data_IF_479241826325
#
_entry.id   IF_479241826325
#
_cell.length_a   1.000
_cell.length_b   1.000
_cell.length_c   1.000
_cell.angle_alpha   90.00
_cell.angle_beta   90.00
_cell.angle_gamma   90.00
#
_symmetry.space_group_name_H-M   'P 1'
#
loop_
_entity.id
_entity.type
_entity.pdbx_description
1 polymer ?
#
# COMPACT_ATOMS: atom_id res chain seq x y z
N UNK A 1 32.24 -13.81 -8.75
CA UNK A 1 32.42 -12.42 -8.31
C UNK A 1 31.34 -12.27 -7.35
N UNK A 2 31.07 -12.05 -6.25
CA UNK A 2 29.97 -11.68 -5.92
C UNK A 2 30.04 -10.11 -6.27
N UNK A 3 28.54 -9.44 -6.33
CA UNK A 3 28.90 -8.00 -6.33
C UNK A 3 29.13 -7.33 -5.55
N UNK A 4 30.23 -6.60 -5.02
CA UNK A 4 30.20 -5.89 -3.43
C UNK A 4 28.95 -4.92 -3.44
N UNK A 5 28.52 -5.35 -2.17
CA UNK A 5 27.51 -4.29 -1.48
C UNK A 5 27.49 -3.17 -1.97
N UNK A 6 27.68 -2.27 -2.92
CA UNK A 6 27.74 -0.94 -2.80
C UNK A 6 26.97 -0.01 -2.15
N UNK A 7 27.61 0.19 -0.56
CA UNK A 7 27.15 1.01 0.32
C UNK A 7 26.91 2.16 -0.08
N UNK A 8 25.75 3.28 -0.06
CA UNK A 8 25.74 4.57 -0.33
C UNK A 8 26.59 5.06 0.23
N UNK A 9 27.65 5.98 0.90
CA UNK A 9 28.63 6.60 1.49
C UNK A 9 27.52 7.92 1.70
N UNK A 10 27.73 8.63 2.91
CA UNK A 10 26.91 10.01 2.83
C UNK A 10 25.26 9.82 2.84
N UNK A 11 24.68 9.02 2.49
CA UNK A 11 23.21 8.93 1.95
C UNK A 11 22.87 9.66 3.15
N UNK A 12 21.45 10.39 2.79
CA UNK A 12 20.87 11.66 3.35
C UNK A 12 21.93 12.46 4.16
N UNK A 13 23.16 13.03 3.92
CA UNK A 13 23.83 14.37 3.89
C UNK A 13 22.84 15.68 3.43
N UNK A 14 22.41 15.67 2.87
CA UNK A 14 21.03 16.35 2.12
C UNK A 14 19.87 16.45 1.62
N UNK A 15 18.96 16.74 1.60
CA UNK A 15 17.53 16.93 1.68
C UNK A 15 16.98 18.07 0.69
N UNK A 16 16.22 17.08 0.26
CA UNK A 16 15.31 18.07 -0.93
C UNK A 16 13.98 17.84 -1.19
N UNK A 17 12.55 18.17 -0.72
CA UNK A 17 11.30 17.56 -1.06
C UNK A 17 10.13 19.07 -1.02
N UNK A 18 9.19 18.29 -1.15
CA UNK A 18 7.74 19.35 -1.62
C UNK A 18 7.64 19.65 -2.63
N UNK A 19 8.05 18.93 -4.05
CA UNK A 19 7.69 19.21 -5.25
C UNK A 19 7.25 17.70 -5.77
N UNK A 20 6.82 17.74 -6.54
CA UNK A 20 5.89 16.57 -6.64
C UNK A 20 6.80 15.99 -8.33
N UNK A 21 7.65 15.30 -8.66
CA UNK A 21 8.45 15.10 -9.97
C UNK A 21 8.34 14.32 -11.04
N UNK A 22 6.88 13.35 -10.74
CA UNK A 22 5.76 12.87 -11.40
C UNK A 22 4.91 12.84 -11.61
N UNK A 23 3.65 13.83 -11.48
CA UNK A 23 2.55 14.15 -11.37
C UNK A 23 1.64 13.40 -11.03
N UNK A 24 1.86 12.75 -9.68
CA UNK A 24 0.84 11.58 -9.41
C UNK A 24 0.20 12.35 -7.96
N UNK A 25 0.06 14.38 -7.86
CA UNK A 25 -0.23 14.70 -6.64
C UNK A 25 0.31 14.75 -5.25
N UNK A 26 1.65 13.79 -5.21
CA UNK A 26 2.30 13.50 -4.23
C UNK A 26 3.34 14.16 -4.09
N UNK A 27 4.24 15.16 -3.03
CA UNK A 27 5.27 15.67 -3.24
C UNK A 27 6.26 14.61 -2.75
N UNK A 28 7.25 14.60 -3.40
CA UNK A 28 8.39 13.52 -3.68
C UNK A 28 9.83 13.96 -2.56
N UNK A 29 10.91 13.35 -2.45
CA UNK A 29 12.05 13.62 -1.64
C UNK A 29 13.31 13.21 -2.40
N UNK A 30 13.91 14.04 -2.83
CA UNK A 30 15.60 13.38 -3.05
C UNK A 30 16.32 14.16 -1.95
N UNK A 31 18.02 12.74 -2.25
CA UNK A 31 18.33 12.57 -0.85
C UNK A 31 19.67 12.38 -2.01
N UNK A 32 20.66 13.21 -1.45
CA UNK A 32 21.91 13.12 -1.70
C UNK A 32 22.93 12.48 -1.04
N UNK A 33 24.46 11.72 -1.51
CA UNK A 33 24.68 11.00 -1.13
C UNK A 33 26.18 11.68 -1.81
N UNK A 34 26.92 12.50 -1.07
CA UNK A 34 28.15 13.02 -2.10
C UNK A 34 29.03 12.46 -2.08
N UNK A 35 29.83 11.67 -0.94
CA UNK A 35 30.77 10.68 -0.76
C UNK A 35 30.73 9.51 -1.74
N UNK A 36 29.64 8.95 -2.58
CA UNK A 36 28.98 8.28 -3.79
C UNK A 36 28.92 8.93 -4.95
N UNK A 37 28.85 10.15 -5.15
CA UNK A 37 28.38 10.83 -6.41
C UNK A 37 27.14 10.96 -6.96
N UNK A 38 26.44 10.25 -5.81
CA UNK A 38 24.78 9.59 -5.98
C UNK A 38 23.52 10.63 -5.89
N UNK A 39 22.51 11.21 -6.41
CA UNK A 39 21.37 11.68 -5.79
C UNK A 39 20.12 10.60 -5.75
N UNK A 40 19.94 10.46 -4.75
CA UNK A 40 18.27 9.25 -5.09
C UNK A 40 17.26 9.98 -4.94
N UNK A 41 16.48 9.56 -5.80
CA UNK A 41 14.97 9.90 -5.76
C UNK A 41 13.84 9.03 -4.90
N UNK A 42 12.99 9.48 -3.82
CA UNK A 42 12.01 8.48 -3.48
C UNK A 42 11.14 9.27 -3.41
N UNK A 43 10.04 8.34 -4.79
CA UNK A 43 8.92 8.87 -5.21
C UNK A 43 7.65 8.55 -4.18
N UNK A 44 7.22 9.46 -3.88
CA UNK A 44 5.11 9.21 -3.01
C UNK A 44 4.44 8.57 -3.74
N UNK A 45 3.78 7.85 -3.07
CA UNK A 45 2.37 6.99 -3.78
C UNK A 45 1.59 7.56 -3.37
N UNK A 46 0.20 7.55 -3.78
CA UNK A 46 -1.46 7.46 -3.50
C UNK A 46 -1.49 6.59 -2.34
N UNK A 47 -1.97 7.64 -1.38
CA UNK A 47 -2.91 6.62 -0.18
C UNK A 47 -4.13 6.63 -0.42
N UNK A 48 -4.59 4.75 -0.59
CA UNK A 48 -6.21 4.59 -0.66
C UNK A 48 -6.51 4.58 0.76
N UNK A 49 -7.31 5.14 0.91
CA UNK A 49 -8.49 4.82 2.62
C UNK A 49 -9.17 4.00 2.00
N UNK A 50 -9.58 2.92 2.52
CA UNK A 50 -10.63 1.99 2.69
C UNK A 50 -11.54 2.16 3.48
N UNK A 51 -12.80 2.40 3.28
CA UNK A 51 -13.94 2.49 3.92
C UNK A 51 -14.92 1.41 3.93
N UNK A 52 -14.87 0.19 4.87
CA UNK A 52 -16.06 -0.73 4.31
C UNK A 52 -17.06 -0.86 6.16
N UNK A 53 -18.37 -1.31 5.43
CA UNK A 53 -19.61 -1.42 6.18
C UNK A 53 -20.51 -3.18 6.04
N UNK A 54 -20.22 -3.72 6.82
CA UNK A 54 -20.98 -5.04 6.60
C UNK A 54 -22.53 -4.31 7.64
N UNK A 55 -23.46 -4.05 6.96
CA UNK A 55 -24.76 -4.25 7.60
C UNK A 55 -25.74 -5.83 7.47
N UNK A 56 -26.21 -5.56 8.47
CA UNK A 56 -27.08 -7.55 8.38
C UNK A 56 -28.07 -6.84 8.96
N UNK A 57 -29.67 -6.77 8.09
CA UNK A 57 -31.08 -6.48 8.21
C UNK A 57 -31.47 -7.28 9.44
N UNK A 58 -30.59 -8.55 9.64
CA UNK A 58 -31.30 -9.54 10.45
C UNK A 58 -29.70 -10.40 11.17
N UNK A 59 -29.57 -10.42 12.80
CA UNK A 59 -28.41 -10.92 13.05
C UNK A 59 -28.89 -12.30 13.59
N UNK A 60 -29.98 -13.07 13.54
CA UNK A 60 -30.41 -14.45 13.71
C UNK A 60 -30.50 -15.16 12.50
N UNK A 61 -29.63 -16.01 13.07
CA UNK A 61 -29.05 -17.23 11.79
C UNK A 61 -30.59 -18.35 12.11
N UNK A 62 -31.44 -18.23 11.58
CA UNK A 62 -32.33 -19.69 11.49
C UNK A 62 -31.86 -20.53 10.73
N UNK A 63 -31.64 -21.91 11.94
CA UNK A 63 -31.24 -22.95 11.49
C UNK A 63 -32.02 -23.65 10.50
N UNK A 64 -33.63 -23.45 10.98
CA UNK A 64 -34.83 -24.26 9.84
C UNK A 64 -35.12 -23.86 8.51
N UNK A 65 -34.45 -22.37 8.48
CA UNK A 65 -34.89 -21.68 7.68
C UNK A 65 -35.95 -21.05 7.16
N UNK A 66 -36.00 -19.65 6.84
CA UNK A 66 -37.12 -18.76 6.14
C UNK A 66 -36.70 -20.10 4.63
N UNK A 67 -38.28 -20.01 4.04
CA UNK A 67 -39.00 -19.66 2.80
C UNK A 67 -38.04 -19.57 1.48
N UNK A 68 -37.19 -18.30 2.08
CA UNK A 68 -36.47 -17.35 1.14
C UNK A 68 -35.41 -18.03 0.28
N UNK A 69 -34.88 -19.27 1.33
CA UNK A 69 -33.71 -20.45 0.50
C UNK A 69 -33.86 -21.79 0.78
N UNK A 70 -34.35 -21.80 -0.63
CA UNK A 70 -34.11 -23.83 -1.13
C UNK A 70 -32.78 -24.24 -0.46
N UNK A 71 -33.03 -25.37 0.74
CA UNK A 71 -31.76 -26.55 0.76
C UNK A 71 -31.39 -27.03 -0.32
N UNK A 72 -30.06 -26.75 -0.62
CA UNK A 72 -29.84 -27.42 -1.30
C UNK A 72 -29.07 -28.49 -1.61
N UNK A 73 -29.26 -29.68 -0.54
CA UNK A 73 -28.49 -30.40 0.20
C UNK A 73 -29.34 -31.77 0.12
N UNK A 74 -29.33 -32.29 -1.01
CA UNK A 74 -30.03 -33.58 -0.63
C UNK A 74 -29.29 -34.74 -0.72
N UNK A 75 -29.11 -35.31 0.35
CA UNK A 75 -28.84 -36.43 1.02
C UNK A 75 -29.76 -37.87 0.78
N UNK A 76 -29.15 -39.01 0.09
CA UNK A 76 -29.42 -39.70 -0.26
C UNK A 76 -29.79 -40.99 0.64
#
# INVERSE_FOLDING_TARGET
LYPSKSTLRTFGFSLSGGVDLDGNGYNDLVVGAFDSDSVIVLRARPVINIQTKHLESDLNVDIDGDSSCTRGAQTW
#
